data_IF_044814329870
#
_entry.id   IF_044814329870
#
_cell.length_a   1.000
_cell.length_b   1.000
_cell.length_c   1.000
_cell.angle_alpha   90.00
_cell.angle_beta   90.00
_cell.angle_gamma   90.00
#
_symmetry.space_group_name_H-M   'P 1'
#
loop_
_entity.id
_entity.type
_entity.pdbx_description
1 polymer ?
#
# COMPACT_ATOMS: atom_id res chain seq x y z
N UNK A 1 41.02 0.91 -1.50
CA UNK A 1 40.33 -0.18 -0.72
C UNK A 1 38.46 -0.12 -1.38
N UNK A 2 39.25 -1.27 -2.40
CA UNK A 2 37.66 -1.26 -3.20
C UNK A 2 36.48 -2.23 -2.45
N UNK A 3 35.50 -1.16 -2.92
CA UNK A 3 34.45 -1.96 -2.63
C UNK A 3 34.20 -3.09 -3.04
N UNK A 4 33.30 -4.73 -3.22
CA UNK A 4 33.09 -5.60 -3.62
C UNK A 4 32.04 -5.02 -4.90
N UNK A 5 32.58 -4.24 -6.20
CA UNK A 5 31.70 -4.32 -7.35
C UNK A 5 31.12 -5.69 -8.13
N UNK A 6 30.36 -6.23 -7.31
CA UNK A 6 29.49 -7.36 -8.06
C UNK A 6 28.35 -7.90 -7.38
N UNK A 7 27.90 -6.71 -6.72
CA UNK A 7 26.09 -6.76 -6.58
C UNK A 7 25.86 -5.52 -7.52
N UNK A 8 24.60 -5.99 -8.81
CA UNK A 8 24.40 -5.40 -9.87
C UNK A 8 23.03 -4.51 -8.95
N UNK A 9 22.77 -4.88 -7.90
CA UNK A 9 21.41 -3.88 -7.28
C UNK A 9 21.88 -2.83 -6.42
N UNK A 10 23.41 -2.60 -5.85
CA UNK A 10 24.33 -1.51 -4.90
C UNK A 10 24.77 -0.71 -6.27
N UNK A 11 25.00 0.89 -5.53
CA UNK A 11 25.73 1.77 -6.12
C UNK A 11 26.30 2.54 -5.01
N UNK A 12 27.21 3.23 -5.38
CA UNK A 12 27.31 4.21 -4.42
C UNK A 12 26.75 5.47 -4.57
N UNK A 13 26.83 5.83 -3.31
CA UNK A 13 26.15 7.60 -3.00
C UNK A 13 26.02 8.54 -3.77
N UNK A 14 25.44 9.00 -4.50
CA UNK A 14 25.30 10.32 -4.98
C UNK A 14 25.59 11.41 -4.25
N UNK A 15 25.13 11.46 -2.83
CA UNK A 15 24.99 12.14 -2.31
C UNK A 15 26.43 12.36 -1.41
N UNK A 16 27.37 13.56 -1.67
CA UNK A 16 28.49 14.09 -0.47
C UNK A 16 28.24 14.17 0.48
N UNK A 17 26.94 13.70 1.40
CA UNK A 17 26.74 13.64 2.61
C UNK A 17 27.00 12.07 3.12
N UNK A 18 26.67 11.66 2.35
CA UNK A 18 26.86 9.87 2.91
C UNK A 18 28.40 9.39 2.15
N UNK A 19 29.27 10.49 2.03
CA UNK A 19 30.96 9.99 1.89
C UNK A 19 31.41 8.97 1.55
N UNK A 20 30.39 8.62 0.07
CA UNK A 20 30.38 7.60 -0.85
C UNK A 20 30.10 6.32 -0.12
N UNK A 21 29.52 5.91 0.50
CA UNK A 21 29.02 4.81 0.69
C UNK A 21 28.17 4.47 -0.10
N UNK A 22 27.75 2.83 -0.20
CA UNK A 22 27.37 2.18 -0.58
C UNK A 22 26.26 2.07 -0.77
N UNK A 23 24.94 2.26 -1.41
CA UNK A 23 23.16 2.51 -1.09
C UNK A 23 22.56 1.26 -2.04
N UNK A 24 21.61 1.28 -1.50
CA UNK A 24 20.71 0.12 -2.89
C UNK A 24 20.35 1.23 -3.99
N UNK A 25 20.31 0.64 -4.61
CA UNK A 25 19.78 1.54 -6.28
C UNK A 25 18.50 0.82 -6.03
N UNK A 26 17.88 2.50 -6.68
CA UNK A 26 15.81 2.21 -6.80
C UNK A 26 15.53 1.25 -7.44
N UNK A 27 14.46 -0.23 -7.28
CA UNK A 27 14.66 -1.20 -8.16
C UNK A 27 13.84 -0.51 -9.20
N UNK A 28 13.50 0.27 -9.48
CA UNK A 28 12.72 1.11 -10.85
C UNK A 28 13.73 0.84 -12.06
N UNK A 29 14.86 1.32 -11.88
CA UNK A 29 16.00 2.13 -12.69
C UNK A 29 16.77 0.68 -12.95
N UNK A 30 16.31 -0.82 -12.39
CA UNK A 30 17.66 -1.66 -12.48
C UNK A 30 17.11 -2.43 -13.65
N UNK A 31 17.88 -2.69 -14.37
CA UNK A 31 17.71 -3.71 -15.76
C UNK A 31 17.35 -5.64 -15.09
N UNK A 32 16.35 -5.62 -16.00
CA UNK A 32 16.16 -7.21 -15.64
C UNK A 32 17.50 -7.89 -15.89
N UNK A 33 18.64 -7.93 -16.46
CA UNK A 33 19.68 -8.54 -16.24
C UNK A 33 20.10 -8.79 -14.91
N UNK A 34 20.13 -7.73 -14.54
CA UNK A 34 20.87 -7.33 -12.50
C UNK A 34 20.65 -7.88 -11.74
N UNK A 35 18.55 -8.66 -12.07
CA UNK A 35 18.00 -9.20 -11.46
C UNK A 35 18.24 -10.60 -11.38
N UNK A 36 18.78 -11.02 -12.06
CA UNK A 36 19.14 -12.95 -12.44
C UNK A 36 19.82 -13.02 -10.78
N UNK A 37 19.76 -14.18 -10.55
CA UNK A 37 20.09 -14.97 -9.20
C UNK A 37 19.22 -14.13 -8.19
N UNK A 38 18.69 -13.29 -7.79
CA UNK A 38 17.81 -13.04 -6.80
C UNK A 38 16.69 -13.73 -6.79
N UNK A 39 15.62 -13.96 -5.72
CA UNK A 39 14.59 -14.76 -4.91
C UNK A 39 13.52 -13.84 -5.87
N UNK A 40 12.45 -14.06 -6.47
CA UNK A 40 11.90 -13.05 -7.15
C UNK A 40 9.89 -13.85 -6.37
N UNK A 41 10.40 -13.58 -4.73
CA UNK A 41 9.38 -13.94 -4.26
C UNK A 41 8.62 -12.72 -4.36
N UNK A 42 7.57 -12.83 -3.98
CA UNK A 42 6.22 -11.88 -4.24
C UNK A 42 4.95 -11.99 -3.17
N UNK A 43 3.99 -11.07 -2.49
CA UNK A 43 2.90 -10.97 -1.75
C UNK A 43 3.60 -11.71 -0.74
N UNK A 44 2.28 -12.80 -0.10
CA UNK A 44 2.83 -13.43 1.00
C UNK A 44 3.80 -14.59 1.26
N UNK A 45 4.20 -14.88 0.11
CA UNK A 45 6.00 -15.71 0.03
C UNK A 45 7.25 -14.48 0.57
N UNK A 46 6.89 -13.32 -0.22
CA UNK A 46 8.06 -12.16 0.19
C UNK A 46 7.71 -11.83 2.19
N UNK A 47 6.25 -11.49 2.09
CA UNK A 47 5.93 -11.21 4.01
C UNK A 47 6.21 -12.74 4.39
N UNK A 48 6.33 -13.69 4.20
CA UNK A 48 6.27 -15.04 4.95
C UNK A 48 8.06 -14.55 5.23
N UNK A 49 8.72 -15.00 3.73
CA UNK A 49 9.87 -14.34 4.14
C UNK A 49 10.92 -13.02 5.19
N UNK A 50 10.43 -12.47 4.95
CA UNK A 50 10.82 -11.17 6.15
C UNK A 50 10.43 -11.64 7.26
N UNK A 51 9.38 -12.01 7.15
CA UNK A 51 8.79 -12.53 8.62
C UNK A 51 10.13 -13.74 9.00
N UNK A 52 10.31 -14.78 8.63
CA UNK A 52 11.68 -15.94 8.87
C UNK A 52 12.82 -14.82 9.28
N UNK A 53 13.31 -13.82 8.32
CA UNK A 53 14.29 -13.54 8.32
C UNK A 53 14.14 -12.54 9.93
N UNK A 54 13.22 -12.22 10.06
CA UNK A 54 13.61 -10.83 11.38
C UNK A 54 13.17 -11.87 12.41
N UNK A 55 12.43 -13.03 12.69
CA UNK A 55 12.63 -14.05 13.71
C UNK A 55 13.39 -15.27 14.04
N UNK A 56 14.37 -15.41 12.56
CA UNK A 56 14.90 -16.67 12.69
C UNK A 56 14.49 -18.24 11.99
N UNK A 57 13.62 -18.08 12.65
CA UNK A 57 12.93 -19.44 12.29
C UNK A 57 11.31 -19.37 12.37
N UNK A 58 10.86 -20.72 12.04
CA UNK A 58 9.33 -20.81 11.83
C UNK A 58 8.57 -21.14 13.06
N UNK A 59 8.97 -21.20 14.40
CA UNK A 59 8.91 -21.54 15.90
C UNK A 59 8.86 -20.36 16.47
N UNK A 60 9.76 -19.31 16.10
CA UNK A 60 9.91 -18.01 16.97
C UNK A 60 8.56 -17.07 15.68
N UNK A 61 8.45 -17.30 14.64
CA UNK A 61 7.40 -16.28 13.87
C UNK A 61 5.81 -16.58 14.52
N UNK A 62 5.42 -18.32 14.77
CA UNK A 62 4.06 -18.45 15.32
C UNK A 62 4.15 -18.36 16.85
N UNK A 63 4.92 -17.77 17.70
CA UNK A 63 5.24 -17.21 19.18
C UNK A 63 5.20 -15.31 19.11
N UNK A 64 5.50 -14.62 18.14
CA UNK A 64 6.03 -13.21 17.60
C UNK A 64 4.57 -12.31 18.70
N UNK A 65 5.67 -11.72 19.34
CA UNK A 65 4.57 -11.26 20.17
C UNK A 65 4.36 -9.64 19.09
N UNK A 66 5.03 -9.26 18.31
CA UNK A 66 5.03 -7.89 18.25
C UNK A 66 3.64 -7.31 17.10
N UNK A 67 2.84 -7.17 18.06
CA UNK A 67 1.34 -7.16 16.98
C UNK A 67 1.22 -5.86 16.90
N UNK A 68 2.10 -5.22 16.62
CA UNK A 68 1.63 -3.51 15.92
C UNK A 68 2.30 -3.66 14.77
N UNK A 69 3.18 -5.19 14.72
CA UNK A 69 4.00 -4.90 13.45
C UNK A 69 2.92 -5.19 11.97
N UNK A 70 3.40 -4.23 10.90
CA UNK A 70 1.59 -4.34 9.88
C UNK A 70 1.60 -5.73 9.08
N UNK A 71 2.86 -6.62 9.11
CA UNK A 71 3.06 -7.94 8.52
C UNK A 71 2.22 -8.98 9.44
N UNK A 72 1.98 -8.56 10.89
CA UNK A 72 1.71 -9.98 11.72
C UNK A 72 0.57 -10.64 11.38
N UNK A 73 -0.63 -10.03 11.03
CA UNK A 73 -1.41 -10.94 10.60
C UNK A 73 -1.22 -11.55 9.35
N UNK A 74 -0.44 -11.27 8.23
CA UNK A 74 0.33 -12.08 7.17
C UNK A 74 1.12 -13.07 7.66
N UNK A 75 1.99 -12.81 8.76
CA UNK A 75 3.44 -13.66 8.96
C UNK A 75 3.22 -15.38 9.16
N UNK A 76 2.12 -16.15 8.78
CA UNK A 76 1.77 -17.02 8.45
C UNK A 76 2.42 -17.60 6.34
N UNK A 77 2.60 -16.56 5.68
CA UNK A 77 2.52 -16.36 4.51
C UNK A 77 0.87 -16.73 4.15
N UNK A 78 -0.10 -16.50 4.87
CA UNK A 78 -1.68 -16.59 4.43
C UNK A 78 -2.32 -15.76 4.69
N UNK A 79 -3.35 -15.62 4.14
CA UNK A 79 -4.58 -14.09 4.94
C UNK A 79 -5.35 -14.99 5.88
N UNK A 80 -5.30 -14.90 7.09
CA UNK A 80 -6.64 -15.27 7.81
C UNK A 80 -7.71 -15.00 7.69
N UNK A 81 -8.63 -16.20 7.48
CA UNK A 81 -10.22 -15.99 7.21
C UNK A 81 -10.85 -14.44 7.95
N UNK A 82 -10.79 -14.25 9.20
CA UNK A 82 -11.22 -13.17 10.00
C UNK A 82 -10.14 -12.10 10.08
N UNK A 83 -8.79 -11.64 9.23
CA UNK A 83 -8.61 -10.53 9.14
C UNK A 83 -9.20 -10.57 7.71
N UNK A 84 -9.65 -10.91 6.69
CA UNK A 84 -10.21 -10.81 5.13
C UNK A 84 -10.99 -10.23 5.80
N UNK A 85 -12.21 -10.79 6.55
CA UNK A 85 -13.67 -10.62 7.03
C UNK A 85 -13.46 -9.33 7.78
N UNK A 86 -12.93 -8.75 8.24
CA UNK A 86 -12.62 -7.69 9.20
C UNK A 86 -12.46 -6.50 8.47
N UNK A 87 -11.45 -7.01 7.36
CA UNK A 87 -11.10 -5.83 6.25
C UNK A 87 -12.26 -5.60 5.16
N UNK A 88 -13.10 -6.55 4.82
CA UNK A 88 -14.03 -6.23 3.84
C UNK A 88 -15.00 -5.69 4.93
N UNK A 89 -15.28 -5.35 6.19
CA UNK A 89 -16.45 -5.31 6.76
C UNK A 89 -16.07 -3.45 6.98
N UNK A 90 -15.00 -3.62 6.98
CA UNK A 90 -14.40 -2.10 7.25
C UNK A 90 -14.04 -1.31 6.09
N UNK A 91 -13.54 -1.62 5.23
CA UNK A 91 -14.40 -1.46 3.31
C UNK A 91 -15.45 -0.81 3.26
N UNK A 92 -16.68 -1.78 3.43
CA UNK A 92 -18.18 -1.75 2.99
C UNK A 92 -18.66 -0.47 4.15
N UNK A 93 -18.49 -0.47 5.72
CA UNK A 93 -18.63 0.67 5.97
C UNK A 93 -17.90 1.90 5.30
N UNK A 94 -16.93 1.99 5.30
CA UNK A 94 -16.24 3.28 4.46
C UNK A 94 -17.00 3.41 3.04
N UNK A 95 -17.07 2.68 2.05
CA UNK A 95 -18.19 2.57 1.11
C UNK A 95 -19.22 3.12 1.51
N UNK A 96 -20.16 2.76 2.24
CA UNK A 96 -21.21 2.76 2.65
C UNK A 96 -21.80 4.29 3.42
N UNK A 97 -20.78 4.88 4.10
CA UNK A 97 -20.73 6.16 4.37
C UNK A 97 -20.59 7.11 3.45
N UNK A 98 -19.39 7.06 2.57
CA UNK A 98 -19.32 7.94 1.18
C UNK A 98 -20.48 7.82 0.19
N UNK A 99 -20.66 6.93 0.36
CA UNK A 99 -22.57 6.44 -0.94
C UNK A 99 -23.47 7.25 -0.09
N UNK A 100 -23.63 6.99 1.25
CA UNK A 100 -24.75 7.66 2.03
C UNK A 100 -24.70 9.09 1.40
N UNK A 101 -22.92 10.11 1.47
CA UNK A 101 -22.63 11.40 1.72
C UNK A 101 -23.21 11.48 0.32
N UNK A 102 -23.16 10.46 -1.25
CA UNK A 102 -23.37 10.79 -2.24
C UNK A 102 -24.63 11.22 -2.66
N UNK A 103 -26.20 10.56 -1.94
CA UNK A 103 -26.85 9.58 -2.22
C UNK A 103 -27.14 11.14 -1.49
N UNK A 104 -27.33 12.01 -0.71
CA UNK A 104 -27.48 13.04 0.06
C UNK A 104 -28.00 14.53 -0.62
N UNK A 105 -26.14 14.62 -0.98
CA UNK A 105 -25.63 15.36 -1.99
C UNK A 105 -26.85 15.75 -3.45
N UNK A 106 -27.02 14.05 -4.08
CA UNK A 106 -27.63 14.52 -4.65
C UNK A 106 -28.83 14.46 -4.54
N UNK A 107 -29.89 14.30 -3.44
CA UNK A 107 -30.79 14.70 -3.02
C UNK A 107 -31.38 15.97 -2.58
N UNK A 108 -30.28 16.80 -2.30
CA UNK A 108 -30.59 18.07 -2.08
C UNK A 108 -30.37 19.02 -3.25
N UNK A 109 -30.14 18.78 -4.58
CA UNK A 109 -29.84 19.05 -5.35
C UNK A 109 -31.12 19.10 -6.74
N UNK A 110 -31.57 18.08 -6.39
CA UNK A 110 -33.19 17.76 -7.00
C UNK A 110 -34.71 18.46 -6.46
N UNK A 111 -34.62 19.00 -4.95
CA UNK A 111 -35.54 20.01 -4.71
C UNK A 111 -34.88 21.06 -4.55
N UNK A 112 -33.86 21.90 -5.09
CA UNK A 112 -33.82 23.24 -5.51
C UNK A 112 -34.61 23.86 -6.12
N UNK A 113 -35.75 24.78 -5.59
CA UNK A 113 -36.91 25.40 -6.36
C UNK A 113 -36.47 26.28 -7.61
N UNK A 114 -37.11 25.48 -8.63
CA UNK A 114 -37.40 26.12 -9.87
C UNK A 114 -37.04 27.46 -9.84
N UNK A 115 -36.28 28.24 -10.65
CA UNK A 115 -36.66 29.76 -10.56
C UNK A 115 -37.01 29.77 -11.65
N UNK A 116 -38.11 29.67 -12.12
CA UNK A 116 -38.74 30.08 -13.34
C UNK A 116 -39.78 30.61 -13.18
N UNK A 117 -39.49 32.00 -12.63
CA UNK A 117 -40.48 33.26 -12.81
C UNK A 117 -40.17 33.75 -14.30
N UNK A 118 -41.42 33.48 -15.36
CA UNK A 118 -41.35 33.77 -16.52
C UNK A 118 -41.91 35.56 -16.46
N UNK A 119 -40.77 36.49 -16.62
CA UNK A 119 -40.76 38.07 -17.36
C UNK A 119 -42.00 37.71 -18.18
N UNK A 120 -43.14 37.50 -18.70
CA UNK A 120 -44.11 38.07 -19.62
C UNK A 120 -45.37 38.86 -19.01
N UNK A 121 -45.43 39.77 -19.63
CA UNK A 121 -46.68 40.66 -19.74
C UNK A 121 -47.21 41.91 -18.58
N UNK A 122 -46.56 42.74 -18.54
CA UNK A 122 -47.15 44.35 -18.75
C UNK A 122 -46.55 45.01 -19.80
N UNK A 123 -47.24 45.28 -20.40
CA UNK A 123 -47.63 46.56 -21.02
C UNK A 123 -48.37 46.69 -22.61
N UNK A 124 -49.88 47.40 -22.33
CA UNK A 124 -51.02 48.05 -22.64
C UNK A 124 -51.87 47.26 -23.92
#
# INVERSE_FOLDING_TARGET
MSIPFGNPLLQVSPFASDGGAVIGRDPRDIQSDDWRGNPFLIGLKAIRAKCLDCAFDAKEVRKCVQTDCPLWPLRMGTVPKGFNQARQEAEFSEVTEERLTIAARMGAEKNAPSTDQNVAEMSK
#
